data_IF_421353297167
#
_entry.id   IF_421353297167
#
_cell.length_a   1.000
_cell.length_b   1.000
_cell.length_c   1.000
_cell.angle_alpha   90.00
_cell.angle_beta   90.00
_cell.angle_gamma   90.00
#
_symmetry.space_group_name_H-M   'P 1'
#
loop_
_entity.id
_entity.type
_entity.pdbx_description
1 polymer ?
#
# COMPACT_ATOMS: atom_id res chain seq x y z
N UNK A 1 -2.96 7.99 -14.72
CA UNK A 1 -1.42 7.40 -15.54
C UNK A 1 -0.93 6.82 -13.78
N UNK A 2 -0.63 5.47 -14.04
CA UNK A 2 0.27 4.52 -12.95
C UNK A 2 1.14 4.95 -12.93
N UNK A 3 1.93 5.64 -12.33
CA UNK A 3 3.71 5.90 -12.53
C UNK A 3 4.04 4.25 -12.34
N UNK A 4 4.94 3.55 -12.97
CA UNK A 4 5.62 2.55 -12.61
C UNK A 4 6.36 2.71 -11.70
N UNK A 5 6.39 1.81 -10.45
CA UNK A 5 7.13 1.98 -9.55
C UNK A 5 8.72 2.02 -9.94
N UNK A 6 9.56 2.89 -10.03
CA UNK A 6 10.83 3.26 -10.10
C UNK A 6 11.95 3.09 -8.67
N UNK A 7 12.71 1.90 -8.91
CA UNK A 7 13.55 2.16 -7.77
C UNK A 7 14.38 3.40 -7.71
N UNK A 8 14.59 4.56 -6.69
CA UNK A 8 15.31 5.58 -6.46
C UNK A 8 14.35 6.56 -7.09
N UNK A 9 13.58 6.45 -7.71
CA UNK A 9 12.60 7.75 -8.71
C UNK A 9 11.59 7.93 -8.17
N UNK A 10 10.64 8.24 -7.21
CA UNK A 10 8.95 8.37 -7.24
C UNK A 10 9.05 9.82 -7.42
N UNK A 11 8.19 10.49 -8.82
CA UNK A 11 8.15 11.27 -9.14
C UNK A 11 6.53 11.96 -8.45
N UNK A 12 6.43 11.40 -7.67
CA UNK A 12 4.91 11.66 -6.90
C UNK A 12 4.93 11.71 -5.42
N UNK A 13 6.64 11.86 -4.65
CA UNK A 13 6.73 12.04 -3.68
C UNK A 13 7.19 13.37 -3.35
N UNK A 14 6.31 13.93 -2.45
CA UNK A 14 6.65 15.76 -2.42
C UNK A 14 8.41 15.39 -1.56
N UNK A 15 8.24 14.36 -0.60
CA UNK A 15 10.10 14.54 -0.01
C UNK A 15 11.25 14.23 -0.91
N UNK A 16 10.93 13.92 -2.18
CA UNK A 16 11.67 13.80 -3.40
C UNK A 16 11.38 14.25 -5.12
N UNK A 17 11.09 16.07 -4.83
CA UNK A 17 10.86 16.38 -6.56
C UNK A 17 11.74 15.94 -7.32
N UNK A 18 11.08 15.48 -8.33
CA UNK A 18 11.83 15.07 -9.49
C UNK A 18 13.21 15.87 -10.25
N UNK A 19 13.00 17.33 -9.57
CA UNK A 19 13.59 18.62 -10.33
C UNK A 19 14.57 19.10 -9.29
N UNK A 20 14.35 18.71 -8.10
CA UNK A 20 14.88 19.39 -7.13
C UNK A 20 15.96 18.47 -5.81
N UNK A 21 16.44 17.22 -6.08
CA UNK A 21 17.45 16.68 -5.87
C UNK A 21 18.75 17.37 -5.69
N UNK A 22 19.21 17.90 -4.08
CA UNK A 22 20.48 18.55 -4.00
C UNK A 22 21.59 17.78 -5.41
N UNK A 23 22.24 18.74 -5.67
CA UNK A 23 23.58 18.10 -6.79
C UNK A 23 24.70 17.16 -5.84
N UNK A 24 24.89 17.01 -4.57
CA UNK A 24 25.34 16.30 -3.86
C UNK A 24 24.55 14.79 -3.83
N UNK A 25 23.75 14.73 -4.60
CA UNK A 25 22.52 13.26 -4.22
C UNK A 25 23.63 12.43 -5.50
N UNK A 26 24.26 11.50 -4.71
CA UNK A 26 25.02 10.23 -5.32
C UNK A 26 24.52 9.64 -6.92
N UNK A 27 22.72 9.44 -6.59
CA UNK A 27 22.32 8.49 -7.46
C UNK A 27 21.48 9.63 -8.39
N UNK A 28 22.08 10.33 -9.93
CA UNK A 28 20.98 10.73 -10.84
C UNK A 28 19.94 9.72 -10.84
N UNK A 29 18.20 10.40 -10.64
CA UNK A 29 17.28 9.95 -11.17
C UNK A 29 17.33 9.46 -12.57
N UNK A 30 17.35 8.35 -12.90
CA UNK A 30 17.42 7.95 -14.43
C UNK A 30 15.87 6.96 -14.56
N UNK A 31 15.11 7.88 -15.70
CA UNK A 31 13.63 7.49 -15.72
C UNK A 31 13.70 6.03 -15.61
N UNK A 32 12.47 5.28 -15.73
CA UNK A 32 12.51 3.74 -15.78
C UNK A 32 12.52 3.55 -17.03
N UNK A 33 13.41 2.87 -17.31
CA UNK A 33 13.51 2.29 -18.82
C UNK A 33 13.04 0.76 -18.90
N UNK A 34 11.76 0.35 -19.40
CA UNK A 34 10.61 -0.53 -19.67
C UNK A 34 11.41 -2.04 -20.00
N UNK A 35 12.53 -1.34 -21.11
CA UNK A 35 13.10 -2.28 -22.13
C UNK A 35 14.14 -3.14 -21.63
N UNK A 36 15.16 -2.32 -21.02
CA UNK A 36 16.06 -2.42 -19.99
C UNK A 36 15.52 -3.63 -18.72
N UNK A 37 14.75 -3.28 -18.37
CA UNK A 37 14.00 -4.45 -16.66
C UNK A 37 13.63 -5.39 -17.53
N UNK A 38 12.76 -5.49 -18.78
CA UNK A 38 12.72 -6.54 -19.39
C UNK A 38 13.89 -7.74 -19.88
N UNK A 39 14.55 -7.11 -20.09
CA UNK A 39 16.04 -7.72 -20.32
C UNK A 39 16.80 -8.31 -19.39
N UNK A 40 16.87 -7.15 -18.01
CA UNK A 40 17.27 -7.67 -17.44
C UNK A 40 16.69 -8.78 -16.39
N UNK A 41 15.53 -8.70 -16.38
CA UNK A 41 14.81 -9.88 -16.20
C UNK A 41 14.67 -11.40 -16.91
N UNK A 42 14.59 -10.90 -18.22
CA UNK A 42 15.22 -12.56 -18.56
C UNK A 42 16.30 -12.91 -18.75
N UNK A 43 17.09 -12.08 -18.69
CA UNK A 43 18.64 -12.94 -19.10
C UNK A 43 19.02 -13.20 -16.93
N UNK A 44 18.53 -12.59 -15.77
CA UNK A 44 18.06 -13.30 -14.82
C UNK A 44 17.73 -14.25 -14.10
N UNK A 45 16.23 -14.39 -15.01
CA UNK A 45 14.66 -15.69 -14.51
C UNK A 45 14.63 -16.35 -15.77
N UNK A 46 14.66 -16.04 -16.53
CA UNK A 46 14.60 -16.54 -18.20
C UNK A 46 13.10 -16.37 -18.45
N UNK A 47 12.24 -15.27 -18.49
CA UNK A 47 10.84 -14.79 -18.09
C UNK A 47 11.11 -12.94 -18.22
N UNK A 48 9.54 -12.64 -19.27
CA UNK A 48 9.25 -11.34 -19.39
C UNK A 48 8.71 -11.29 -17.92
N UNK A 49 8.83 -9.92 -17.67
CA UNK A 49 7.67 -9.14 -16.63
C UNK A 49 6.73 -9.42 -17.56
N UNK A 50 5.54 -9.69 -16.16
CA UNK A 50 3.80 -8.93 -16.95
C UNK A 50 3.73 -7.42 -15.90
N UNK A 51 3.74 -6.57 -16.26
CA UNK A 51 3.61 -5.16 -16.06
C UNK A 51 2.03 -4.45 -15.60
N UNK A 52 1.24 -5.23 -16.50
CA UNK A 52 -0.13 -5.08 -16.37
C UNK A 52 -0.35 -6.12 -15.18
N UNK A 53 0.13 -7.35 -14.90
CA UNK A 53 -0.66 -8.65 -14.03
C UNK A 53 -1.30 -7.65 -12.72
N UNK A 54 -0.80 -7.27 -12.02
CA UNK A 54 -1.25 -6.52 -11.24
C UNK A 54 -2.58 -5.45 -10.94
N UNK A 55 -2.44 -4.43 -12.51
CA UNK A 55 -3.85 -3.60 -12.62
C UNK A 55 -4.66 -4.24 -13.10
N UNK A 56 -4.78 -5.57 -14.19
CA UNK A 56 -5.94 -6.34 -14.25
C UNK A 56 -6.32 -7.03 -13.25
N UNK A 57 -5.39 -8.22 -12.68
CA UNK A 57 -5.51 -9.01 -11.55
C UNK A 57 -6.21 -8.66 -9.94
N UNK A 58 -5.71 -7.13 -9.96
CA UNK A 58 -6.26 -6.85 -9.04
C UNK A 58 -7.20 -5.73 -8.54
N UNK A 59 -7.67 -5.41 -9.70
CA UNK A 59 -8.40 -4.04 -10.14
C UNK A 59 -8.20 -2.55 -10.41
N UNK A 60 -6.56 -2.55 -9.61
CA UNK A 60 -5.71 -1.29 -10.02
C UNK A 60 -6.56 -0.45 -9.43
N UNK A 61 -6.02 1.20 -9.82
CA UNK A 61 -7.60 2.31 -9.89
C UNK A 61 -8.70 1.62 -9.27
N UNK A 62 -9.43 0.40 -10.14
CA UNK A 62 -11.17 0.75 -10.37
C UNK A 62 -11.43 -0.71 -9.37
N UNK A 63 -10.59 -0.69 -8.11
CA UNK A 63 -10.94 -1.43 -6.82
C UNK A 63 -12.20 -1.33 -5.96
N UNK A 64 -12.64 -0.38 -6.58
CA UNK A 64 -14.15 0.16 -6.17
C UNK A 64 -15.28 -0.78 -6.61
N UNK A 65 -15.16 -1.82 -7.08
CA UNK A 65 -15.70 -3.18 -6.81
C UNK A 65 -15.17 -4.02 -6.15
N UNK A 66 -14.68 -4.25 -5.06
CA UNK A 66 -13.76 -4.95 -4.13
C UNK A 66 -14.65 -4.29 -3.05
N UNK A 67 -14.54 -4.98 -1.66
CA UNK A 67 -15.40 -4.54 -0.43
C UNK A 67 -14.55 -5.13 0.91
N UNK A 68 -14.06 -4.56 2.14
CA UNK A 68 -13.88 -4.96 3.53
C UNK A 68 -12.31 -5.21 3.31
N UNK A 69 -11.81 -3.89 2.81
CA UNK A 69 -10.15 -3.47 2.91
C UNK A 69 -10.38 -2.45 3.79
N UNK A 70 -8.60 -2.39 4.50
CA UNK A 70 -8.30 -1.27 5.13
C UNK A 70 -6.63 -1.21 4.17
N UNK A 71 -6.76 0.08 3.42
CA UNK A 71 -5.41 -0.11 3.51
C UNK A 71 -4.73 1.29 4.57
N UNK A 72 -3.85 0.69 5.07
CA UNK A 72 -2.77 1.51 5.80
C UNK A 72 -1.39 2.24 5.04
N UNK A 73 -0.80 3.03 5.40
CA UNK A 73 -0.06 3.74 4.77
C UNK A 73 0.69 4.53 5.73
N UNK A 74 2.21 4.56 6.11
CA UNK A 74 2.97 5.10 7.03
C UNK A 74 3.88 6.28 5.59
N UNK A 75 3.69 7.58 6.03
CA UNK A 75 4.14 8.78 5.39
C UNK A 75 5.61 8.41 5.32
N UNK A 76 6.35 7.92 6.22
CA UNK A 76 7.59 7.36 6.41
C UNK A 76 8.24 6.67 5.53
N UNK A 77 7.70 5.60 4.67
CA UNK A 77 7.58 4.97 4.02
C UNK A 77 7.07 5.30 2.65
N UNK A 78 8.32 5.57 1.70
CA UNK A 78 8.49 5.68 -0.02
C UNK A 78 7.20 5.01 -0.63
N UNK A 79 6.73 3.83 -0.20
CA UNK A 79 5.99 2.64 -0.82
C UNK A 79 4.46 3.88 -0.72
N UNK A 80 3.60 4.68 -0.07
CA UNK A 80 2.98 5.08 0.19
C UNK A 80 2.92 5.73 -1.01
N UNK A 81 3.48 6.17 -1.49
CA UNK A 81 3.16 7.37 -3.02
C UNK A 81 2.14 6.32 -3.90
N UNK A 82 2.87 4.79 -3.58
CA UNK A 82 1.60 3.42 -4.44
C UNK A 82 0.38 2.98 -4.35
N UNK A 83 0.40 3.92 -2.88
CA UNK A 83 -0.74 3.25 -2.05
C UNK A 83 -1.83 3.77 -2.02
N UNK A 84 -3.33 3.57 -1.36
CA UNK A 84 -4.81 4.27 -1.71
C UNK A 84 -4.31 5.05 0.14
N UNK A 85 -4.31 6.15 -0.77
CA UNK A 85 -4.70 7.66 0.63
C UNK A 85 -5.69 7.68 1.00
N UNK A 86 -6.80 7.57 0.64
CA UNK A 86 -8.47 8.40 0.51
C UNK A 86 -9.26 7.19 0.74
N UNK A 87 -10.43 6.73 1.22
CA UNK A 87 -11.17 6.20 1.22
C UNK A 87 -11.94 6.60 0.02
N UNK A 88 -12.53 5.16 -0.20
CA UNK A 88 -12.84 4.95 -2.22
C UNK A 88 -14.41 4.48 -1.55
N UNK A 89 -14.76 4.10 -0.07
CA UNK A 89 -16.18 3.74 0.11
C UNK A 89 -16.49 3.21 1.93
N UNK A 90 -17.44 3.15 2.01
CA UNK A 90 -17.59 2.88 3.71
C UNK A 90 -16.56 1.68 4.09
N UNK A 91 -16.36 0.57 2.52
CA UNK A 91 -15.73 -0.77 3.16
C UNK A 91 -14.24 -0.96 2.64
N UNK A 92 -13.66 0.10 1.90
CA UNK A 92 -12.75 0.45 1.34
C UNK A 92 -11.50 1.78 1.66
N UNK A 93 -11.21 1.17 2.70
CA UNK A 93 -11.05 2.43 3.65
C UNK A 93 -9.33 2.75 3.92
N UNK A 94 -8.71 4.57 3.86
CA UNK A 94 -7.70 4.14 4.18
C UNK A 94 -6.61 5.23 5.34
N UNK A 95 -6.31 4.45 5.82
CA UNK A 95 -5.57 4.80 7.08
C UNK A 95 -4.34 4.99 6.94
N UNK A 96 -3.80 6.62 7.14
CA UNK A 96 -2.73 7.39 6.88
C UNK A 96 -1.81 7.45 8.96
N UNK A 97 -0.64 6.98 8.65
CA UNK A 97 0.09 7.37 9.63
C UNK A 97 1.30 8.33 9.11
N UNK A 98 0.97 9.50 9.97
CA UNK A 98 1.63 10.30 9.47
C UNK A 98 3.19 9.79 10.35
N UNK A 99 3.46 9.37 11.71
CA UNK A 99 4.73 9.19 11.86
C UNK A 99 4.83 7.75 11.62
N UNK A 100 4.09 7.14 10.74
CA UNK A 100 4.89 5.78 10.51
C UNK A 100 5.18 5.25 9.82
N UNK A 101 6.70 4.20 9.58
CA UNK A 101 7.28 3.76 8.24
C UNK A 101 6.33 2.61 7.67
N UNK A 102 7.05 1.98 6.99
CA UNK A 102 6.70 0.19 6.40
C UNK A 102 6.33 -0.22 7.44
N UNK A 103 5.02 -0.67 6.91
CA UNK A 103 3.67 -1.90 7.91
C UNK A 103 4.01 -1.64 9.38
N UNK A 104 4.43 -0.29 10.00
CA UNK A 104 4.47 -0.55 10.85
C UNK A 104 3.03 -0.85 12.46
N UNK A 105 2.18 -0.83 11.49
CA UNK A 105 0.54 -1.24 12.11
C UNK A 105 0.52 -2.64 12.32
N UNK A 106 1.18 -3.10 11.10
CA UNK A 106 1.16 -4.87 11.09
C UNK A 106 2.46 -5.48 12.07
N UNK A 107 2.94 -4.74 13.02
CA UNK A 107 4.16 -5.39 13.74
C UNK A 107 3.48 -5.62 14.87
N UNK A 108 4.29 -6.16 15.86
CA UNK A 108 3.62 -6.51 17.46
C UNK A 108 4.05 -4.89 17.96
N UNK A 109 2.86 -4.97 18.71
CA UNK A 109 2.58 -3.60 19.25
C UNK A 109 3.61 -3.68 20.30
N UNK A 110 4.06 -2.34 20.21
CA UNK A 110 5.53 -1.97 21.48
C UNK A 110 4.97 -0.73 22.13
N UNK A 111 5.55 -0.76 23.45
CA UNK A 111 5.27 0.78 24.46
C UNK A 111 5.59 2.10 23.67
N UNK A 112 6.99 2.01 22.81
CA UNK A 112 7.29 2.81 22.17
C UNK A 112 6.88 3.64 20.82
N UNK A 113 4.99 2.43 20.18
CA UNK A 113 4.77 3.05 18.95
C UNK A 113 4.14 4.44 19.26
N UNK A 114 4.47 5.24 17.63
CA UNK A 114 3.20 6.28 17.40
C UNK A 114 2.38 6.30 18.07
N UNK A 115 1.60 7.21 18.91
CA UNK A 115 -0.25 6.86 18.61
C UNK A 115 -0.87 6.40 17.72
N UNK A 116 -0.31 7.38 16.38
CA UNK A 116 -0.92 6.74 14.97
C UNK A 116 -0.97 5.21 14.64
N UNK A 117 0.40 4.54 15.27
CA UNK A 117 0.17 3.24 14.94
C UNK A 117 -0.76 2.62 15.37
N UNK A 118 -0.65 3.20 17.08
CA UNK A 118 -1.77 2.38 17.60
C UNK A 118 -3.28 2.28 17.39
N UNK A 119 -3.42 3.84 16.60
CA UNK A 119 -5.25 3.89 16.22
C UNK A 119 -5.03 3.28 15.01
N UNK A 120 -4.41 3.30 14.44
CA UNK A 120 -4.46 2.61 13.00
C UNK A 120 -4.77 0.87 13.38
N UNK A 121 -3.96 0.34 13.94
CA UNK A 121 -4.33 -0.93 14.69
C UNK A 121 -6.02 -1.13 15.31
N UNK A 122 -6.20 0.02 15.88
CA UNK A 122 -7.73 -0.04 16.36
C UNK A 122 -8.81 0.47 15.58
N UNK A 123 -8.45 0.98 14.36
CA UNK A 123 -9.81 1.04 13.11
C UNK A 123 -9.41 -0.33 12.51
N UNK A 124 -8.44 -0.61 12.28
CA UNK A 124 -8.22 -2.28 11.56
C UNK A 124 -8.82 -3.11 12.15
N UNK A 125 -8.94 -3.23 13.50
CA UNK A 125 -9.43 -4.54 14.43
C UNK A 125 -10.98 -4.37 14.46
N UNK A 126 -11.49 -2.80 14.54
CA UNK A 126 -12.83 -2.05 14.44
C UNK A 126 -13.65 -3.09 13.44
N UNK A 127 -12.99 -2.60 12.09
CA UNK A 127 -13.47 -2.67 10.72
C UNK A 127 -13.36 -4.39 10.78
N UNK A 128 -12.61 -5.06 11.01
CA UNK A 128 -12.45 -6.80 10.61
C UNK A 128 -13.74 -7.22 11.84
N UNK A 129 -13.96 -6.96 13.06
CA UNK A 129 -15.03 -7.21 13.68
C UNK A 129 -16.58 -6.51 13.02
N UNK A 130 -16.47 -5.44 12.58
CA UNK A 130 -17.67 -4.75 11.86
C UNK A 130 -18.12 -6.24 10.78
N UNK A 131 -17.04 -6.46 9.70
CA UNK A 131 -17.22 -7.19 8.97
C UNK A 131 -17.73 -8.68 8.78
N UNK A 132 -17.02 -9.04 9.95
CA UNK A 132 -17.53 -10.37 10.70
C UNK A 132 -18.76 -10.48 11.20
N UNK A 133 -18.88 -9.58 11.63
CA UNK A 133 -20.22 -9.20 12.43
C UNK A 133 -21.86 -9.43 11.32
N UNK A 134 -21.36 -8.39 10.58
CA UNK A 134 -21.88 -8.19 8.77
C UNK A 134 -22.35 -9.62 8.42
N UNK A 135 -21.23 -10.14 8.02
CA UNK A 135 -21.28 -11.57 7.54
C UNK A 135 -21.46 -12.81 8.24
N UNK A 136 -21.77 -12.73 9.94
CA UNK A 136 -22.65 -13.65 10.26
C UNK A 136 -23.93 -12.90 10.59
N UNK A 137 -24.53 -11.93 10.26
CA UNK A 137 -25.72 -11.66 10.33
C UNK A 137 -26.42 -11.74 8.96
N UNK A 138 -25.67 -12.15 8.28
CA UNK A 138 -26.35 -12.96 6.43
C UNK A 138 -26.36 -14.24 6.43
N UNK A 139 -25.31 -14.86 7.35
CA UNK A 139 -25.67 -16.26 7.08
C UNK A 139 -26.09 -17.04 7.88
N UNK A 140 -27.10 -16.19 8.60
CA UNK A 140 -27.97 -16.61 9.62
C UNK A 140 -27.33 -17.51 10.85
N UNK A 141 -26.48 -16.85 11.51
CA UNK A 141 -26.08 -17.49 12.95
C UNK A 141 -24.84 -18.63 12.69
N UNK A 142 -24.12 -18.69 11.46
CA UNK A 142 -22.88 -19.34 11.03
C UNK A 142 -22.03 -18.38 12.36
N UNK A 143 -21.60 -19.06 13.23
CA UNK A 143 -20.72 -18.33 13.95
C UNK A 143 -19.38 -18.66 13.76
N UNK A 144 -19.09 -17.20 13.15
CA UNK A 144 -17.20 -17.30 13.13
C UNK A 144 -17.00 -15.93 14.22
N UNK A 145 -16.37 -16.66 15.20
CA UNK A 145 -15.60 -15.97 16.40
C UNK A 145 -14.06 -15.25 15.89
N UNK A 146 -13.65 -14.38 15.77
CA UNK A 146 -12.68 -13.68 15.42
C UNK A 146 -11.98 -13.33 17.15
N UNK A 147 -11.23 -14.56 17.45
CA UNK A 147 -10.35 -13.99 18.40
C UNK A 147 -9.03 -13.35 18.33
N UNK A 148 -9.35 -11.85 18.72
CA UNK A 148 -8.19 -10.71 18.27
C UNK A 148 -7.73 -10.67 19.32
#
# INVERSE_FOLDING_TARGET
MSQPFTYGCMDTDPLFPADGLPADFHWPCEPFNKTARTESCRETWGFEPRYDWARFGLGGKRISGASNIVFSNGLYDPWHGGGILNNISDTLLAVILPNGAHHLDLMFSNPADPADAVEARRIEVQEMKRWVKEANKRLGNAHYKVEL
#
